data_IF_736799692082
#
_entry.id   IF_736799692082
#
_cell.length_a   1.000
_cell.length_b   1.000
_cell.length_c   1.000
_cell.angle_alpha   90.00
_cell.angle_beta   90.00
_cell.angle_gamma   90.00
#
_symmetry.space_group_name_H-M   'P 1'
#
loop_
_entity.id
_entity.type
_entity.pdbx_description
1 polymer ?
#
# COMPACT_ATOMS: atom_id res chain seq x y z
N UNK A 1 0.06 0.45 -1.67
CA UNK A 1 -0.01 0.97 -3.23
C UNK A 1 1.09 1.54 -3.38
N UNK A 2 1.49 1.37 -4.59
CA UNK A 2 3.02 1.86 -5.51
C UNK A 2 3.65 1.33 -6.28
N UNK A 3 5.13 1.54 -6.54
CA UNK A 3 5.66 0.93 -7.31
C UNK A 3 6.57 -0.06 -7.21
N UNK A 4 7.40 -0.68 -8.08
CA UNK A 4 8.35 -1.93 -7.90
C UNK A 4 7.97 -3.11 -8.54
N UNK A 5 7.33 -3.46 -9.35
CA UNK A 5 6.72 -4.77 -9.83
C UNK A 5 8.04 -5.50 -9.90
N UNK A 6 9.05 -4.48 -10.54
CA UNK A 6 10.18 -6.11 -10.99
C UNK A 6 10.84 -6.77 -9.83
N UNK A 7 10.99 -6.28 -8.39
CA UNK A 7 10.70 -6.94 -7.58
C UNK A 7 9.73 -7.82 -6.87
N UNK A 8 8.66 -8.12 -7.52
CA UNK A 8 7.88 -9.40 -7.19
C UNK A 8 7.90 -10.49 -8.32
N UNK A 9 8.38 -10.01 -9.11
CA UNK A 9 8.74 -11.18 -10.32
C UNK A 9 10.03 -11.56 -10.94
N UNK A 10 10.22 -12.43 -11.79
CA UNK A 10 11.84 -12.97 -11.97
C UNK A 10 11.33 -12.48 -14.38
N UNK A 11 10.03 -12.87 -14.40
CA UNK A 11 9.45 -12.51 -15.58
C UNK A 11 9.37 -10.72 -15.58
N UNK A 12 8.76 -11.07 -17.17
CA UNK A 12 8.67 -9.65 -17.91
C UNK A 12 7.43 -9.49 -17.14
N UNK A 13 7.26 -8.23 -16.81
CA UNK A 13 5.61 -7.47 -15.84
C UNK A 13 4.90 -7.27 -17.40
N UNK A 14 3.46 -6.24 -17.52
CA UNK A 14 2.77 -5.94 -18.19
C UNK A 14 3.08 -5.00 -19.11
N UNK A 15 4.17 -4.11 -19.14
CA UNK A 15 4.67 -3.30 -19.73
C UNK A 15 6.17 -3.69 -20.79
N UNK A 16 6.44 -4.93 -20.43
CA UNK A 16 7.34 -5.95 -20.81
C UNK A 16 9.14 -5.57 -20.21
N UNK A 17 9.18 -5.16 -19.05
CA UNK A 17 10.24 -4.84 -18.57
C UNK A 17 10.06 -5.95 -17.64
N UNK A 18 11.78 -6.59 -17.63
CA UNK A 18 12.16 -7.36 -17.01
C UNK A 18 12.25 -7.76 -15.77
N UNK A 19 11.57 -8.31 -14.22
CA UNK A 19 11.67 -8.54 -13.11
C UNK A 19 13.27 -8.77 -12.70
N UNK A 20 13.23 -8.84 -11.68
CA UNK A 20 15.05 -8.62 -11.23
C UNK A 20 15.34 -9.87 -10.23
N UNK A 21 13.68 -10.83 -9.66
CA UNK A 21 13.63 -12.05 -8.63
C UNK A 21 14.71 -13.33 -9.88
N UNK A 22 15.31 -13.69 -8.91
CA UNK A 22 16.01 -15.21 -9.30
C UNK A 22 15.49 -16.26 -8.62
N UNK A 23 14.42 -16.63 -7.74
CA UNK A 23 14.24 -17.70 -7.65
C UNK A 23 13.12 -18.33 -7.88
N UNK A 24 12.60 -17.53 -9.13
CA UNK A 24 11.24 -18.85 -9.99
C UNK A 24 10.11 -17.79 -9.44
N UNK A 25 10.09 -17.21 -7.99
CA UNK A 25 8.65 -16.88 -8.03
C UNK A 25 7.85 -15.83 -8.50
N UNK A 26 6.56 -15.93 -8.28
CA UNK A 26 5.71 -14.47 -8.33
C UNK A 26 5.16 -13.89 -7.45
N UNK A 27 5.70 -13.28 -6.55
CA UNK A 27 4.78 -12.82 -5.64
C UNK A 27 3.83 -12.17 -5.49
N UNK A 28 3.34 -11.73 -6.73
CA UNK A 28 1.62 -10.80 -7.29
C UNK A 28 0.96 -12.31 -6.90
N UNK A 29 1.24 -13.25 -7.88
CA UNK A 29 0.57 -14.54 -7.99
C UNK A 29 0.60 -14.92 -6.89
N UNK A 30 1.01 -15.35 -5.60
CA UNK A 30 1.25 -15.82 -4.35
C UNK A 30 0.46 -15.51 -3.56
N UNK A 31 0.98 -13.73 -3.48
CA UNK A 31 -0.57 -13.28 -2.65
C UNK A 31 -1.72 -12.75 -2.85
N UNK A 32 -1.59 -12.87 -4.08
CA UNK A 32 -3.55 -13.36 -5.11
C UNK A 32 -4.04 -14.17 -4.28
N UNK A 33 -3.40 -15.60 -4.19
CA UNK A 33 -3.91 -17.02 -4.32
C UNK A 33 -3.95 -16.68 -2.24
N UNK A 34 -3.12 -16.51 -2.04
CA UNK A 34 -3.24 -16.09 -0.11
C UNK A 34 -4.55 -15.36 0.39
N UNK A 35 -5.28 -14.16 -0.87
CA UNK A 35 -6.02 -13.47 -0.10
C UNK A 35 -7.33 -14.25 -0.54
N UNK A 36 -7.27 -14.54 -2.19
CA UNK A 36 -8.43 -15.24 -2.52
C UNK A 36 -8.93 -16.78 -1.68
N UNK A 37 -8.34 -17.20 -0.98
CA UNK A 37 -8.63 -18.10 0.23
C UNK A 37 -9.54 -17.20 1.22
N UNK A 38 -9.58 -15.62 1.60
CA UNK A 38 -9.55 -15.26 2.79
C UNK A 38 -10.98 -14.16 2.28
N UNK A 39 -10.80 -13.61 1.14
CA UNK A 39 -11.61 -12.56 0.64
C UNK A 39 -11.18 -12.05 -0.28
N UNK A 40 -11.84 -11.29 -1.07
CA UNK A 40 -12.23 -10.39 -2.82
C UNK A 40 -10.87 -9.93 -2.49
N UNK A 41 -9.93 -10.17 -3.51
CA UNK A 41 -8.23 -10.11 -3.55
C UNK A 41 -8.75 -9.24 -5.02
N UNK A 42 -8.31 -8.11 -5.13
CA UNK A 42 -7.67 -7.49 -6.53
C UNK A 42 -6.64 -7.00 -6.71
N UNK A 43 -5.70 -7.18 -8.37
CA UNK A 43 -4.23 -6.82 -8.31
C UNK A 43 -4.60 -5.86 -9.55
N UNK A 44 -3.89 -4.59 -9.38
CA UNK A 44 -4.28 -3.06 -10.48
C UNK A 44 -2.89 -2.93 -10.73
N UNK A 45 -2.94 -2.33 -12.11
CA UNK A 45 -1.45 -2.00 -12.51
C UNK A 45 -1.63 -0.82 -13.75
N UNK A 46 -2.93 -0.18 -13.92
CA UNK A 46 -2.87 0.85 -14.30
C UNK A 46 -3.88 1.75 -13.24
N UNK A 47 -4.17 3.36 -13.79
CA UNK A 47 -4.55 4.18 -13.19
C UNK A 47 -6.44 3.64 -13.48
N UNK A 48 -6.60 3.17 -14.86
CA UNK A 48 -8.24 2.64 -14.88
C UNK A 48 -8.60 1.91 -14.07
N UNK A 49 -7.72 0.80 -14.26
CA UNK A 49 -8.01 -0.56 -12.97
C UNK A 49 -7.94 -0.15 -11.62
N UNK A 50 -7.11 0.91 -11.17
CA UNK A 50 -7.48 1.82 -9.62
C UNK A 50 -9.00 2.21 -9.67
N UNK A 51 -9.04 3.41 -10.66
CA UNK A 51 -10.33 4.06 -10.64
C UNK A 51 -11.79 2.82 -10.43
N UNK A 52 -11.24 2.16 -10.97
CA UNK A 52 -12.21 1.13 -11.90
C UNK A 52 -12.42 -0.09 -10.23
N UNK A 53 -11.72 0.05 -9.53
CA UNK A 53 -12.12 -0.71 -8.57
C UNK A 53 -13.37 -0.24 -7.68
N UNK A 54 -13.93 -1.32 -7.33
CA UNK A 54 -15.46 -0.84 -6.23
C UNK A 54 -14.98 -1.15 -4.66
N UNK A 55 -14.83 -0.40 -3.79
CA UNK A 55 -14.13 -0.95 -2.63
C UNK A 55 -14.94 -1.76 -1.64
N UNK A 56 -16.30 -1.28 -2.09
CA UNK A 56 -17.56 -2.12 -1.22
C UNK A 56 -17.28 -3.64 -1.50
N UNK A 57 -17.17 -4.30 -2.88
CA UNK A 57 -16.84 -5.39 -2.86
C UNK A 57 -15.30 -6.11 -2.93
N UNK A 58 -14.05 -4.99 -2.34
CA UNK A 58 -12.67 -5.32 -2.90
C UNK A 58 -12.45 -5.42 -0.89
N UNK A 59 -11.51 -6.19 -0.72
CA UNK A 59 -11.02 -6.33 0.42
C UNK A 59 -9.62 -7.02 0.46
N UNK A 60 -9.08 -7.25 -0.42
CA UNK A 60 -7.93 -7.14 -0.73
C UNK A 60 -7.32 -6.08 -1.83
N UNK A 61 -6.87 -4.98 -1.83
CA UNK A 61 -6.09 -4.52 -2.96
C UNK A 61 -4.62 -4.62 -3.09
N UNK A 62 -4.12 -4.94 -4.27
CA UNK A 62 -2.79 -4.58 -4.29
C UNK A 62 -2.26 -3.66 -5.71
N UNK A 63 -2.21 -2.87 -5.66
CA UNK A 63 -1.46 -1.46 -6.92
C UNK A 63 -0.19 -1.20 -6.34
N UNK A 64 0.39 -2.05 -7.98
CA UNK A 64 1.71 -1.87 -8.58
C UNK A 64 1.45 -1.63 -9.69
N UNK A 65 1.91 0.20 -10.00
CA UNK A 65 1.57 0.85 -11.07
C UNK A 65 2.51 1.08 -12.37
N UNK A 66 4.13 1.17 -11.39
CA UNK A 66 5.41 0.95 -12.23
C UNK A 66 6.11 -0.42 -12.44
N UNK A 67 7.06 -0.65 -12.97
CA UNK A 67 8.15 -1.33 -12.68
C UNK A 67 8.94 -1.30 -11.70
N UNK A 68 9.45 0.16 -11.34
CA UNK A 68 10.33 0.61 -10.23
C UNK A 68 9.25 1.77 -9.78
N UNK A 69 10.42 3.11 -9.59
CA UNK A 69 9.20 4.24 -8.90
C UNK A 69 7.90 4.50 -9.67
N UNK A 70 6.99 4.97 -8.74
CA UNK A 70 5.70 5.85 -10.06
C UNK A 70 6.81 7.07 -10.08
N UNK A 71 6.46 7.58 -11.09
CA UNK A 71 7.01 9.01 -11.74
C UNK A 71 6.81 9.74 -11.31
N UNK A 72 7.46 11.22 -10.73
CA UNK A 72 7.37 12.26 -9.98
C UNK A 72 6.07 12.99 -10.95
N UNK A 73 5.67 14.29 -9.99
CA UNK A 73 4.19 14.54 -10.72
C UNK A 73 5.38 15.54 -11.71
N UNK A 74 6.24 16.39 -11.42
CA UNK A 74 7.69 17.21 -12.67
C UNK A 74 7.45 16.31 -14.13
N UNK A 75 7.52 15.01 -13.85
CA UNK A 75 7.81 14.14 -15.18
C UNK A 75 6.50 13.82 -16.28
N UNK A 76 4.95 13.70 -14.91
CA UNK A 76 3.63 13.91 -16.22
C UNK A 76 3.78 14.62 -16.59
N UNK A 77 4.73 15.34 -17.53
CA UNK A 77 4.30 16.45 -18.15
C UNK A 77 2.94 16.49 -19.57
N UNK A 78 2.96 14.71 -19.46
CA UNK A 78 1.78 14.11 -20.86
C UNK A 78 0.53 13.41 -20.25
N UNK A 79 -0.41 13.99 -21.12
CA UNK A 79 -2.22 14.18 -20.47
C UNK A 79 -2.21 12.47 -20.58
N UNK A 80 -1.22 11.41 -21.26
CA UNK A 80 -1.31 10.20 -21.39
C UNK A 80 -0.86 9.21 -20.32
N UNK A 81 -0.72 9.64 -18.92
CA UNK A 81 -0.02 8.32 -17.90
C UNK A 81 -1.29 7.96 -17.63
N UNK A 82 -0.90 6.18 -17.87
CA UNK A 82 -1.26 5.19 -17.51
C UNK A 82 -1.17 4.60 -15.91
N UNK A 83 -0.58 5.53 -15.05
CA UNK A 83 -0.29 5.71 -13.86
C UNK A 83 -0.75 6.86 -12.71
N UNK A 84 -1.79 6.38 -11.61
CA UNK A 84 -2.44 7.07 -10.91
C UNK A 84 -1.93 7.90 -10.24
N UNK A 85 -2.63 9.28 -9.70
CA UNK A 85 -1.89 10.54 -8.80
C UNK A 85 -1.55 9.66 -7.32
N UNK A 86 -0.72 10.60 -6.64
CA UNK A 86 -1.13 10.33 -4.97
C UNK A 86 -2.17 10.73 -4.86
N UNK A 87 -3.02 11.48 -4.60
CA UNK A 87 -4.24 11.77 -4.75
C UNK A 87 -5.16 10.60 -4.41
N UNK A 88 -5.29 10.01 -5.62
CA UNK A 88 -6.34 9.18 -6.57
C UNK A 88 -5.89 8.06 -5.78
N UNK A 89 -4.66 7.64 -5.38
CA UNK A 89 -4.69 6.19 -4.57
C UNK A 89 -4.73 6.36 -3.37
N UNK A 90 -4.29 7.33 -2.32
CA UNK A 90 -4.83 8.13 -1.12
C UNK A 90 -6.90 7.88 -1.35
N UNK A 91 -7.35 7.98 -2.34
CA UNK A 91 -8.55 8.58 -1.93
C UNK A 91 -9.29 6.78 -2.32
N UNK A 92 -8.86 5.93 -3.08
CA UNK A 92 -9.14 4.78 -3.09
C UNK A 92 -8.64 4.02 -2.00
N UNK A 93 -7.75 4.24 -1.18
CA UNK A 93 -6.89 3.38 0.22
C UNK A 93 -8.15 3.76 1.38
N UNK A 94 -8.52 5.59 1.23
CA UNK A 94 -9.52 5.42 2.50
C UNK A 94 -10.32 5.05 2.09
N UNK A 95 -11.29 4.74 0.75
CA UNK A 95 -12.82 4.52 0.84
C UNK A 95 -12.22 2.68 0.95
N UNK A 96 -11.72 2.28 0.99
CA UNK A 96 -11.39 0.59 1.03
C UNK A 96 -11.45 0.53 2.67
N UNK A 97 -10.54 1.27 3.27
CA UNK A 97 -10.17 0.94 4.50
C UNK A 97 -11.54 1.70 5.72
N UNK A 98 -11.65 2.08 5.03
CA UNK A 98 -13.07 3.55 5.80
C UNK A 98 -14.02 2.49 6.35
N UNK A 99 -13.81 1.40 5.94
CA UNK A 99 -15.52 -0.20 6.07
C UNK A 99 -14.46 -0.93 7.61
N UNK A 100 -13.33 -0.68 7.56
CA UNK A 100 -13.08 -1.76 8.85
C UNK A 100 -13.85 -0.74 10.22
N UNK A 101 -14.23 -2.24 10.95
CA UNK A 101 -14.95 -1.30 12.37
C UNK A 101 -14.08 -1.08 13.17
N UNK A 102 -13.01 -1.24 13.31
CA UNK A 102 -12.10 -0.54 14.54
C UNK A 102 -10.79 0.50 14.12
N UNK A 103 -11.60 1.08 12.47
CA UNK A 103 -10.49 2.04 12.12
C UNK A 103 -9.67 1.27 11.36
N UNK A 104 -8.51 2.37 10.91
CA UNK A 104 -6.94 2.18 10.35
C UNK A 104 -6.10 3.25 10.50
N UNK A 105 -4.95 2.40 10.26
CA UNK A 105 -3.77 3.41 9.94
C UNK A 105 -3.62 3.34 8.54
N UNK A 106 -3.29 4.34 8.08
CA UNK A 106 -2.95 4.68 6.05
C UNK A 106 -1.16 5.67 6.46
N UNK A 107 -0.37 4.65 5.64
CA UNK A 107 0.36 5.63 5.36
C UNK A 107 0.64 5.70 4.07
N UNK A 108 0.77 6.87 3.76
CA UNK A 108 1.07 7.67 2.66
C UNK A 108 2.62 8.45 2.43
N UNK A 109 3.15 7.73 1.24
CA UNK A 109 4.70 8.72 1.17
C UNK A 109 4.23 9.53 -0.20
N UNK A 110 4.21 10.55 0.00
CA UNK A 110 4.96 11.76 -1.12
C UNK A 110 6.37 11.99 -1.77
N UNK A 111 7.32 11.03 -2.12
CA UNK A 111 8.48 11.64 -2.33
C UNK A 111 8.56 12.79 -3.25
N UNK A 112 9.10 14.05 -2.86
CA UNK A 112 9.78 15.39 -3.93
C UNK A 112 10.91 15.22 -4.56
N UNK A 113 11.81 15.15 -5.40
CA UNK A 113 12.62 15.40 -5.79
C UNK A 113 13.02 16.08 -6.04
N UNK A 114 13.89 17.32 -4.91
CA UNK A 114 14.45 18.30 -4.84
C UNK A 114 16.20 18.01 -5.10
N UNK A 115 16.57 18.77 -6.58
CA UNK A 115 17.63 18.69 -6.73
C UNK A 115 18.98 19.33 -5.55
N UNK A 116 19.82 18.48 -5.31
CA UNK A 116 20.78 17.85 -4.22
C UNK A 116 20.62 17.04 -3.05
N UNK A 117 20.44 15.97 -2.87
CA UNK A 117 21.21 14.82 -1.51
C UNK A 117 20.17 14.86 -1.03
N UNK A 118 18.83 15.29 -0.53
CA UNK A 118 17.91 14.59 0.34
C UNK A 118 16.48 14.24 -0.22
N UNK A 119 16.46 12.36 -0.24
CA UNK A 119 14.79 12.09 -0.02
C UNK A 119 14.20 12.69 1.01
N UNK A 120 13.14 13.87 0.83
CA UNK A 120 12.13 13.81 1.33
C UNK A 120 10.75 13.01 1.49
N UNK A 121 10.62 12.34 2.16
CA UNK A 121 9.76 11.45 2.29
C UNK A 121 8.59 12.37 3.13
N UNK A 122 7.30 12.71 2.69
CA UNK A 122 6.05 13.38 3.54
C UNK A 122 5.28 11.61 3.55
N UNK A 123 5.01 12.02 5.43
CA UNK A 123 4.14 10.52 5.84
C UNK A 123 3.04 11.54 5.80
N UNK A 124 1.77 11.48 5.60
CA UNK A 124 0.71 11.12 6.30
C UNK A 124 0.22 10.02 6.59
N UNK A 125 -0.33 9.69 7.80
CA UNK A 125 -1.00 9.01 8.79
C UNK A 125 -2.58 9.05 9.03
N UNK A 126 -3.00 8.84 8.78
CA UNK A 126 -4.59 8.85 8.79
C UNK A 126 -4.48 7.66 9.98
N UNK A 127 -5.76 8.42 10.97
CA UNK A 127 -6.16 7.59 11.83
C UNK A 127 -7.72 7.28 11.97
N UNK A 128 -8.72 6.78 11.31
CA UNK A 128 -10.00 6.51 11.12
C UNK A 128 -10.93 5.81 12.80
N UNK A 129 -10.70 6.59 13.89
CA UNK A 129 -12.16 6.81 14.45
C UNK A 129 -12.29 7.69 15.33
N UNK A 130 -11.66 9.08 14.97
CA UNK A 130 -11.85 10.22 15.24
C UNK A 130 -10.70 11.05 14.99
N UNK A 131 -10.59 12.02 13.99
CA UNK A 131 -9.80 13.25 13.61
C UNK A 131 -9.29 13.58 15.15
N UNK A 132 -8.19 13.57 15.60
CA UNK A 132 -7.51 14.12 16.41
C UNK A 132 -5.91 14.58 15.67
N UNK A 133 -5.34 15.93 15.82
CA UNK A 133 -4.43 16.20 15.02
C UNK A 133 -2.83 15.66 15.96
N UNK A 134 -2.25 13.99 15.30
CA UNK A 134 -1.24 14.00 15.69
C UNK A 134 -0.05 14.48 15.12
N UNK A 135 -0.02 15.53 15.70
CA UNK A 135 1.92 16.47 15.17
C UNK A 135 3.07 15.02 16.18
N UNK A 136 2.90 14.06 15.67
CA UNK A 136 4.24 13.47 16.14
C UNK A 136 5.27 12.71 14.73
N UNK A 137 6.12 13.61 14.29
CA UNK A 137 7.13 13.35 14.09
C UNK A 137 7.50 11.95 14.98
N UNK A 138 8.45 10.75 14.67
CA UNK A 138 9.10 9.78 15.72
C UNK A 138 9.97 9.00 14.31
N UNK A 139 11.05 9.31 14.02
CA UNK A 139 11.89 8.52 13.57
C UNK A 139 12.30 7.77 15.08
N UNK A 140 12.90 6.47 14.95
CA UNK A 140 13.29 5.13 15.25
C UNK A 140 12.16 5.04 16.36
N UNK A 141 11.49 3.54 15.66
CA UNK A 141 11.24 2.33 16.95
C UNK A 141 11.93 0.90 16.59
N UNK A 142 12.20 1.03 17.37
CA UNK A 142 12.52 -0.72 17.90
C UNK A 142 11.52 -1.96 18.19
N UNK A 143 11.30 -2.61 17.42
CA UNK A 143 9.55 -3.34 18.18
C UNK A 143 10.14 -4.00 19.32
N UNK A 144 9.66 -4.08 20.45
CA UNK A 144 9.07 -4.40 21.31
C UNK A 144 7.88 -5.80 21.35
N UNK A 145 8.00 -6.79 21.29
CA UNK A 145 6.95 -7.40 21.90
C UNK A 145 7.30 -8.79 22.81
N UNK A 146 6.82 -10.13 23.33
CA UNK A 146 5.54 -9.37 23.87
C UNK A 146 5.45 -9.95 25.80
N UNK A 147 3.93 -10.36 26.31
CA UNK A 147 3.86 -11.07 27.15
C UNK A 147 2.48 -10.91 26.87
N UNK A 148 1.69 -12.15 27.05
CA UNK A 148 0.25 -12.13 27.51
C UNK A 148 -0.45 -12.58 28.09
N UNK A 149 -1.42 -12.38 28.81
CA UNK A 149 -2.00 -13.38 29.79
C UNK A 149 -3.41 -13.83 29.39
N UNK A 150 -3.61 -14.66 29.43
CA UNK A 150 -5.00 -15.80 29.23
C UNK A 150 -5.32 -16.31 30.09
N UNK A 151 -6.13 -16.37 30.87
CA UNK A 151 -6.51 -17.72 31.80
C UNK A 151 -6.60 -17.44 33.28
N UNK A 152 -7.98 -17.65 33.51
CA UNK A 152 -8.62 -18.48 34.83
C UNK A 152 -9.14 -17.87 36.40
N UNK A 153 -10.34 -18.33 36.49
CA UNK A 153 -11.15 -18.76 37.67
C UNK A 153 -11.45 -18.22 39.30
N UNK A 154 -12.67 -17.79 39.64
CA UNK A 154 -13.17 -18.20 40.49
C UNK A 154 -12.72 -18.57 42.04
N UNK A 155 -13.80 -18.35 43.23
CA UNK A 155 -13.87 -18.44 44.18
C UNK A 155 -13.56 -17.45 45.72
N UNK A 156 -14.26 -16.51 45.98
CA UNK A 156 -14.75 -16.15 47.51
C UNK A 156 -13.67 -15.18 47.89
N UNK A 157 -14.58 -14.07 48.51
CA UNK A 157 -15.05 -13.66 50.18
C UNK A 157 -16.00 -12.48 49.91
#
# INVERSE_FOLDING_TARGET
MGGGRKMFRGTADEEGKPGVRKDGKDLIEDWRKARSNIGNASYVWTRQQLLSVKPEKTDFLLGLFDSDHVPFVIERSHPQTTKPTLPEMTRVAVELLRRAPNGFVLLVEGAIYHLQRHHRAYYACLFGSLAKPCTYILSDITVWLPLASTLRTAVGM
#
